data_IF_925842872726
#
_entry.id   IF_925842872726
#
_cell.length_a   1.000
_cell.length_b   1.000
_cell.length_c   1.000
_cell.angle_alpha   90.00
_cell.angle_beta   90.00
_cell.angle_gamma   90.00
#
_symmetry.space_group_name_H-M   'P 1'
#
loop_
_entity.id
_entity.type
_entity.pdbx_description
1 polymer ?
#
# COMPACT_ATOMS: atom_id res chain seq x y z
N UNK A 1 -39.96 -33.25 -57.88
CA UNK A 1 -38.92 -34.07 -57.34
C UNK A 1 -38.13 -33.43 -56.35
N UNK A 2 -38.55 -33.30 -55.24
CA UNK A 2 -37.53 -32.06 -54.24
C UNK A 2 -37.31 -33.55 -53.28
N UNK A 3 -35.77 -32.75 -53.04
CA UNK A 3 -35.08 -33.91 -51.83
C UNK A 3 -35.90 -33.32 -50.16
N UNK A 4 -35.65 -34.65 -49.34
CA UNK A 4 -36.54 -34.38 -48.09
C UNK A 4 -35.61 -33.44 -47.06
N UNK A 5 -36.26 -32.22 -46.01
CA UNK A 5 -35.44 -32.15 -45.14
C UNK A 5 -35.19 -32.97 -43.95
N UNK A 6 -33.81 -32.89 -43.52
CA UNK A 6 -33.76 -33.65 -42.41
C UNK A 6 -33.85 -32.99 -41.29
N UNK A 7 -34.72 -33.53 -40.26
CA UNK A 7 -34.63 -32.96 -38.73
C UNK A 7 -33.91 -33.70 -38.03
N UNK A 8 -32.91 -32.99 -37.89
CA UNK A 8 -32.20 -33.22 -36.73
C UNK A 8 -32.96 -32.71 -35.01
N UNK A 9 -32.76 -34.01 -33.96
CA UNK A 9 -33.21 -33.86 -32.93
C UNK A 9 -32.20 -32.94 -31.99
N UNK A 10 -32.98 -31.60 -31.46
CA UNK A 10 -32.09 -31.06 -30.06
C UNK A 10 -32.51 -31.66 -29.39
N UNK A 11 -31.49 -32.27 -28.19
CA UNK A 11 -30.99 -32.68 -27.13
C UNK A 11 -30.78 -31.91 -25.96
N UNK A 12 -31.86 -30.77 -25.79
CA UNK A 12 -30.69 -30.49 -24.12
C UNK A 12 -30.77 -31.37 -22.87
N UNK A 13 -29.48 -30.96 -22.30
CA UNK A 13 -29.71 -31.96 -21.08
C UNK A 13 -30.34 -30.70 -20.10
N UNK A 14 -30.88 -30.94 -19.08
CA UNK A 14 -31.72 -30.61 -17.91
C UNK A 14 -30.47 -30.30 -16.86
N UNK A 15 -30.44 -29.40 -15.99
CA UNK A 15 -29.91 -29.20 -15.08
C UNK A 15 -30.24 -30.22 -14.00
N UNK A 16 -29.39 -31.06 -13.46
CA UNK A 16 -29.48 -31.80 -12.21
C UNK A 16 -29.67 -31.04 -10.97
N UNK A 17 -30.67 -31.45 -10.15
CA UNK A 17 -31.13 -30.50 -8.82
C UNK A 17 -30.60 -31.02 -7.33
N UNK A 18 -29.49 -31.43 -7.50
CA UNK A 18 -28.81 -31.67 -5.93
C UNK A 18 -27.63 -31.30 -5.79
N UNK A 19 -27.12 -30.07 -5.01
CA UNK A 19 -26.38 -29.96 -3.53
C UNK A 19 -26.93 -29.02 -2.83
N UNK A 20 -27.72 -29.27 -1.73
CA UNK A 20 -28.19 -29.20 -0.32
C UNK A 20 -26.92 -28.70 0.42
N UNK A 21 -27.24 -26.92 0.53
CA UNK A 21 -25.94 -26.83 1.07
C UNK A 21 -26.65 -27.08 3.31
N UNK A 22 -26.07 -27.55 4.15
CA UNK A 22 -25.90 -28.12 5.01
C UNK A 22 -25.88 -26.57 5.86
N UNK A 23 -26.98 -26.21 6.30
CA UNK A 23 -27.06 -25.11 7.33
C UNK A 23 -26.71 -25.54 8.88
N UNK A 24 -25.52 -24.65 9.39
CA UNK A 24 -25.07 -24.46 10.56
C UNK A 24 -25.81 -23.28 11.27
N UNK A 25 -26.63 -23.87 12.10
CA UNK A 25 -27.16 -22.89 13.31
C UNK A 25 -26.28 -22.22 14.56
N UNK A 26 -26.49 -20.86 14.74
CA UNK A 26 -25.22 -20.46 16.03
C UNK A 26 -25.06 -21.23 17.37
N UNK A 27 -24.20 -21.57 17.82
CA UNK A 27 -23.78 -21.94 19.04
C UNK A 27 -22.81 -20.77 19.77
N UNK A 28 -23.58 -19.85 20.18
CA UNK A 28 -22.92 -18.72 21.51
C UNK A 28 -22.53 -19.54 22.65
N UNK A 29 -21.12 -19.77 22.75
CA UNK A 29 -20.60 -20.08 24.20
C UNK A 29 -18.88 -19.26 23.78
N UNK A 30 -18.79 -18.50 24.51
CA UNK A 30 -17.65 -17.71 24.85
C UNK A 30 -17.10 -18.31 26.06
N UNK A 31 -15.58 -18.48 26.72
CA UNK A 31 -15.33 -18.25 27.88
C UNK A 31 -14.31 -16.92 27.42
N UNK A 32 -14.21 -16.15 28.62
CA UNK A 32 -13.41 -14.95 29.11
C UNK A 32 -12.16 -15.96 29.35
N UNK A 33 -11.14 -15.60 29.18
CA UNK A 33 -9.97 -15.72 29.71
C UNK A 33 -8.69 -14.56 29.65
N UNK A 34 -9.20 -13.74 30.99
CA UNK A 34 -7.94 -12.62 31.27
C UNK A 34 -7.01 -13.44 31.90
N UNK A 35 -5.61 -13.17 30.75
CA UNK A 35 -4.57 -13.41 31.45
C UNK A 35 -3.62 -12.16 32.15
N UNK A 36 -3.79 -11.91 33.25
CA UNK A 36 -2.96 -10.84 33.67
C UNK A 36 -1.66 -10.94 33.44
N UNK A 37 -0.97 -9.90 33.10
CA UNK A 37 0.92 -9.84 32.92
C UNK A 37 0.90 -9.40 34.18
N UNK A 38 1.79 -10.54 34.97
CA UNK A 38 2.18 -9.80 36.62
C UNK A 38 3.46 -9.06 35.63
N UNK A 39 3.53 -7.48 36.78
CA UNK A 39 5.20 -6.84 36.57
C UNK A 39 5.97 -7.92 37.59
N UNK A 40 7.37 -8.11 37.35
CA UNK A 40 8.11 -8.08 37.93
C UNK A 40 9.68 -7.42 37.33
N UNK A 41 9.50 -6.67 38.38
CA UNK A 41 10.99 -5.93 38.82
C UNK A 41 12.16 -6.35 39.35
N UNK A 42 13.00 -5.99 39.18
CA UNK A 42 14.60 -6.18 40.28
C UNK A 42 15.38 -6.74 39.57
N UNK A 43 16.93 -6.36 39.41
CA UNK A 43 17.84 -5.94 40.23
C UNK A 43 19.12 -7.13 39.55
N UNK A 44 20.42 -6.54 38.74
CA UNK A 44 21.32 -6.13 39.32
C UNK A 44 22.59 -5.63 38.53
N UNK A 45 23.18 -4.64 38.83
CA UNK A 45 24.64 -4.23 38.49
C UNK A 45 25.59 -4.86 39.21
N UNK A 46 26.22 -5.32 37.81
CA UNK A 46 27.83 -5.78 38.81
C UNK A 46 28.76 -5.40 37.51
N UNK A 47 29.80 -4.25 37.92
CA UNK A 47 30.75 -3.40 36.38
C UNK A 47 31.85 -4.69 36.94
N UNK A 48 32.57 -4.27 35.76
CA UNK A 48 33.84 -5.01 35.92
C UNK A 48 34.79 -3.80 35.01
N UNK A 49 35.48 -2.80 35.09
CA UNK A 49 36.42 -1.42 34.94
C UNK A 49 37.24 -2.48 34.49
N UNK A 50 37.25 -2.33 33.14
CA UNK A 50 38.94 -2.69 31.98
C UNK A 50 39.73 -1.26 31.43
N UNK A 51 40.61 -1.11 32.33
CA UNK A 51 40.87 0.29 31.24
C UNK A 51 42.02 -0.71 30.46
N UNK A 52 41.67 -0.50 29.17
CA UNK A 52 43.05 -0.26 28.34
C UNK A 52 43.79 0.49 27.49
N UNK A 53 44.97 1.20 27.76
CA UNK A 53 45.69 1.85 27.20
C UNK A 53 46.21 1.43 26.00
N UNK A 54 45.81 1.84 24.66
CA UNK A 54 46.70 1.16 24.21
C UNK A 54 46.58 2.70 22.85
N UNK A 55 47.47 3.61 21.94
CA UNK A 55 47.18 4.44 21.21
C UNK A 55 47.96 3.87 20.35
N UNK A 56 46.96 3.60 19.24
CA UNK A 56 47.06 2.79 17.67
C UNK A 56 46.97 4.17 17.37
N UNK A 57 47.71 5.33 16.36
CA UNK A 57 47.59 6.11 15.33
C UNK A 57 47.43 5.38 13.85
N UNK A 58 46.17 4.79 13.53
CA UNK A 58 46.13 4.91 12.18
C UNK A 58 46.48 5.82 11.43
N UNK A 59 47.55 5.89 10.12
CA UNK A 59 47.59 6.78 9.28
C UNK A 59 46.49 6.48 8.40
N UNK A 60 46.22 7.44 7.62
CA UNK A 60 44.90 7.21 6.33
C UNK A 60 45.59 7.15 5.16
N UNK A 61 46.35 6.05 5.16
CA UNK A 61 46.50 5.11 3.83
C UNK A 61 45.47 5.27 3.12
N UNK A 62 44.86 6.33 2.17
CA UNK A 62 44.23 5.80 0.87
C UNK A 62 43.64 4.49 0.49
N UNK A 63 42.33 4.38 1.06
CA UNK A 63 41.28 3.47 0.33
C UNK A 63 39.72 4.84 0.63
N UNK A 64 40.16 5.40 -0.61
CA UNK A 64 39.02 6.64 -0.68
C UNK A 64 38.15 6.94 -1.97
N UNK A 65 37.45 5.95 -2.48
CA UNK A 65 37.16 6.13 -3.92
C UNK A 65 35.71 5.12 -4.05
N UNK A 66 35.51 4.05 -3.72
CA UNK A 66 34.14 3.45 -3.81
C UNK A 66 32.99 3.50 -2.88
N UNK A 67 33.03 4.53 -1.28
CA UNK A 67 32.01 4.03 -0.60
C UNK A 67 31.48 5.28 -1.14
N UNK A 68 31.77 6.23 -1.17
CA UNK A 68 30.98 7.94 -1.93
C UNK A 68 30.76 7.49 -3.33
N UNK A 69 30.72 6.82 -4.18
CA UNK A 69 30.18 6.30 -5.67
C UNK A 69 28.70 5.40 -5.39
N UNK A 70 28.66 4.44 -4.83
CA UNK A 70 27.75 3.81 -4.00
C UNK A 70 26.79 4.15 -3.43
N UNK A 71 27.03 5.50 -2.22
CA UNK A 71 25.87 6.37 -1.70
C UNK A 71 25.68 7.07 -2.45
N UNK A 72 26.56 7.74 -3.70
CA UNK A 72 25.65 8.41 -4.79
C UNK A 72 25.07 7.90 -5.41
N UNK A 73 25.00 6.39 -5.58
CA UNK A 73 24.34 5.66 -6.45
C UNK A 73 22.86 5.48 -5.95
N UNK A 74 23.18 4.96 -4.84
CA UNK A 74 21.54 4.49 -3.75
C UNK A 74 20.59 6.02 -3.86
N UNK A 75 21.13 7.09 -3.67
CA UNK A 75 20.89 8.37 -3.73
C UNK A 75 19.92 8.88 -5.00
N UNK A 76 20.53 8.34 -5.79
CA UNK A 76 20.08 8.54 -7.58
C UNK A 76 18.74 7.94 -7.72
N UNK A 77 18.69 6.41 -7.37
CA UNK A 77 17.91 5.11 -7.50
C UNK A 77 17.03 5.82 -6.29
N UNK A 78 16.95 6.40 -5.19
CA UNK A 78 15.88 6.50 -4.55
C UNK A 78 14.92 7.61 -4.91
N UNK A 79 16.00 8.41 -5.48
CA UNK A 79 15.44 9.85 -6.08
C UNK A 79 14.21 9.67 -7.57
N UNK A 80 14.40 8.66 -8.32
CA UNK A 80 13.60 7.98 -9.04
C UNK A 80 12.63 7.22 -8.69
N UNK A 81 13.03 6.39 -7.56
CA UNK A 81 11.57 5.92 -7.02
C UNK A 81 10.68 6.54 -6.43
N UNK A 82 11.17 7.64 -5.47
CA UNK A 82 10.29 8.74 -5.50
C UNK A 82 9.52 9.60 -6.08
N UNK A 83 10.08 9.81 -7.31
CA UNK A 83 9.55 10.64 -8.70
C UNK A 83 8.78 9.75 -9.44
N UNK A 84 9.03 7.94 -9.95
CA UNK A 84 7.47 7.71 -9.75
C UNK A 84 6.69 7.32 -9.15
N UNK A 85 6.97 7.29 -7.88
CA UNK A 85 5.72 7.40 -6.55
C UNK A 85 4.94 8.58 -7.07
N UNK A 86 5.40 9.80 -7.19
CA UNK A 86 4.60 10.82 -7.44
C UNK A 86 3.24 10.96 -8.52
N UNK A 87 4.70 10.32 -9.27
CA UNK A 87 3.88 10.47 -10.59
C UNK A 87 2.61 9.55 -10.62
N UNK A 88 2.82 8.21 -10.10
CA UNK A 88 1.51 7.67 -9.32
C UNK A 88 0.68 8.01 -8.63
N UNK A 89 0.88 8.97 -8.05
CA UNK A 89 -0.22 9.51 -6.87
C UNK A 89 -0.94 10.38 -8.04
N UNK A 90 -0.40 11.14 -8.71
CA UNK A 90 -0.89 11.91 -9.69
C UNK A 90 -1.59 11.07 -10.93
N UNK A 91 -1.43 10.46 -11.44
CA UNK A 91 -1.98 9.57 -12.23
C UNK A 91 -3.84 8.91 -11.65
N UNK A 92 -3.31 8.48 -10.18
CA UNK A 92 -4.55 8.27 -8.97
C UNK A 92 -5.54 9.42 -9.03
N UNK A 93 -4.83 10.70 -8.72
CA UNK A 93 -5.58 11.96 -8.51
C UNK A 93 -6.34 12.53 -9.95
N UNK A 94 -5.50 12.31 -10.86
CA UNK A 94 -6.34 12.43 -12.47
C UNK A 94 -7.92 11.65 -12.51
N UNK A 95 -7.77 10.29 -12.21
CA UNK A 95 -9.00 9.69 -11.97
C UNK A 95 -9.80 9.64 -11.13
N UNK A 96 -9.27 10.06 -9.99
CA UNK A 96 -10.16 10.11 -9.23
C UNK A 96 -11.00 11.41 -8.90
N UNK A 97 -10.75 12.42 -9.54
CA UNK A 97 -10.62 13.67 -9.80
C UNK A 97 -12.18 13.50 -10.84
N UNK A 98 -12.38 13.12 -11.63
CA UNK A 98 -12.91 12.85 -12.59
C UNK A 98 -14.87 12.25 -12.18
N UNK A 99 -13.84 11.24 -11.16
CA UNK A 99 -15.39 10.52 -10.88
C UNK A 99 -15.93 11.15 -9.16
N UNK A 100 -15.27 11.92 -8.73
CA UNK A 100 -15.45 12.39 -7.70
C UNK A 100 -16.80 13.78 -7.60
N UNK A 101 -18.11 13.31 -7.17
CA UNK A 101 -19.56 14.49 -7.21
C UNK A 101 -20.12 14.44 -8.23
N UNK A 102 -19.53 13.27 -9.31
CA UNK A 102 -20.03 13.21 -10.52
C UNK A 102 -21.73 12.20 -10.02
N UNK A 103 -22.40 12.36 -10.90
CA UNK A 103 -24.19 12.19 -10.92
C UNK A 103 -23.91 10.94 -11.28
N UNK A 104 -23.80 9.13 -10.54
CA UNK A 104 -23.94 8.30 -11.32
C UNK A 104 -25.16 7.91 -10.87
N UNK A 105 -25.92 7.20 -12.04
CA UNK A 105 -27.29 6.78 -11.62
C UNK A 105 -26.76 5.59 -10.90
N UNK A 106 -27.27 4.97 -9.64
CA UNK A 106 -26.54 3.84 -9.18
C UNK A 106 -27.28 3.29 -9.87
N UNK A 107 -26.68 2.58 -11.35
CA UNK A 107 -27.40 1.55 -11.45
C UNK A 107 -27.28 0.04 -10.11
N UNK A 108 -27.61 -0.37 -9.90
CA UNK A 108 -28.32 -1.74 -9.27
C UNK A 108 -27.53 -2.44 -9.82
N UNK A 109 -26.35 -2.78 -10.25
CA UNK A 109 -25.70 -4.32 -10.94
C UNK A 109 -24.90 -4.47 -10.21
N UNK A 110 -24.76 -5.74 -9.42
CA UNK A 110 -24.56 -6.64 -8.34
C UNK A 110 -23.04 -6.44 -8.25
N UNK A 111 -22.55 -5.91 -9.11
CA UNK A 111 -20.81 -5.69 -8.79
C UNK A 111 -20.59 -4.38 -9.30
N UNK A 112 -20.64 -3.32 -9.58
CA UNK A 112 -20.06 -2.22 -10.08
C UNK A 112 -20.46 -0.91 -9.46
N UNK A 113 -20.38 -0.65 -8.45
CA UNK A 113 -20.84 0.78 -7.64
C UNK A 113 -19.66 1.71 -8.37
N UNK A 114 -20.13 3.15 -8.94
CA UNK A 114 -19.30 4.02 -9.38
C UNK A 114 -18.34 4.05 -8.49
N UNK A 115 -17.40 3.72 -7.07
CA UNK A 115 -16.37 3.69 -6.10
C UNK A 115 -15.82 2.59 -6.79
N UNK A 116 -16.07 1.14 -7.13
CA UNK A 116 -15.36 0.15 -7.25
C UNK A 116 -14.38 0.58 -8.82
N UNK A 117 -15.61 1.31 -9.65
CA UNK A 117 -14.08 1.34 -11.48
C UNK A 117 -14.00 2.71 -10.81
N UNK A 118 -14.21 3.73 -10.24
CA UNK A 118 -13.30 4.58 -9.61
C UNK A 118 -11.94 4.16 -9.24
N UNK A 119 -12.01 3.12 -8.29
CA UNK A 119 -10.78 2.54 -7.29
C UNK A 119 -9.98 1.76 -8.27
N UNK A 120 -10.37 0.32 -9.56
CA UNK A 120 -10.25 -0.30 -9.97
C UNK A 120 -9.35 0.85 -11.32
N UNK A 121 -10.02 1.90 -11.55
CA UNK A 121 -9.23 3.01 -13.02
C UNK A 121 -7.76 3.54 -12.04
N UNK A 122 -7.90 3.88 -11.04
CA UNK A 122 -6.83 4.46 -10.46
C UNK A 122 -5.86 3.56 -10.07
N UNK A 123 -6.77 2.05 -9.37
CA UNK A 123 -5.10 1.22 -9.34
C UNK A 123 -4.57 0.61 -10.53
N UNK A 124 -5.71 0.79 -11.87
CA UNK A 124 -4.67 0.39 -13.02
C UNK A 124 -3.10 1.33 -13.91
N UNK A 125 -4.01 2.79 -13.17
CA UNK A 125 -3.07 4.01 -13.39
C UNK A 125 -1.97 3.85 -13.14
N UNK A 126 -1.88 4.05 -11.63
CA UNK A 126 -0.44 4.19 -10.75
C UNK A 126 -0.03 3.13 -11.34
N UNK A 127 -0.62 1.53 -11.24
CA UNK A 127 -0.10 0.12 -11.64
C UNK A 127 1.07 0.37 -12.94
N UNK A 128 0.23 1.22 -13.79
CA UNK A 128 0.77 1.40 -15.83
C UNK A 128 1.83 2.27 -15.32
N UNK A 129 1.65 3.37 -14.47
CA UNK A 129 3.39 4.19 -13.87
C UNK A 129 4.55 3.43 -13.18
N UNK A 130 4.38 2.54 -12.34
CA UNK A 130 4.96 2.10 -12.11
C UNK A 130 5.62 0.89 -12.92
N UNK A 131 4.93 -0.30 -13.43
CA UNK A 131 5.75 -1.44 -13.98
C UNK A 131 6.30 -1.26 -15.47
N UNK A 132 5.74 0.04 -15.90
CA UNK A 132 6.39 0.93 -17.40
C UNK A 132 7.84 1.47 -17.13
N UNK A 133 8.40 2.17 -15.37
CA UNK A 133 9.24 2.60 -14.87
C UNK A 133 10.03 1.29 -14.26
N UNK A 134 9.60 0.84 -13.88
CA UNK A 134 10.36 -1.12 -13.08
C UNK A 134 9.67 -1.68 -13.74
N UNK A 135 10.02 -2.67 -14.70
CA UNK A 135 9.33 -3.93 -15.04
C UNK A 135 9.26 -5.17 -13.99
N UNK A 136 10.72 -5.15 -13.31
CA UNK A 136 10.74 -6.11 -12.32
C UNK A 136 10.70 -6.35 -11.32
N UNK A 137 9.81 -4.81 -10.77
CA UNK A 137 8.90 -4.45 -9.83
C UNK A 137 7.47 -5.50 -9.32
N UNK A 138 7.23 -5.64 -8.35
CA UNK A 138 6.34 -6.02 -7.25
C UNK A 138 4.78 -5.22 -7.52
N UNK A 139 3.65 -5.07 -7.81
CA UNK A 139 3.04 -4.05 -7.11
C UNK A 139 1.56 -5.28 -6.44
N UNK A 140 1.21 -5.14 -5.13
CA UNK A 140 0.29 -5.30 -4.60
C UNK A 140 -0.80 -4.42 -4.19
N UNK A 141 -1.98 -4.71 -5.49
CA UNK A 141 -3.14 -3.50 -5.05
C UNK A 141 -4.43 -4.29 -4.20
N UNK A 142 -5.01 -3.33 -3.72
CA UNK A 142 -6.25 -3.61 -2.92
C UNK A 142 -7.43 -4.36 -4.07
N UNK A 143 -7.61 -4.36 -5.26
CA UNK A 143 -8.58 -5.01 -5.71
C UNK A 143 -7.95 -5.91 -7.09
N UNK A 144 -6.49 -5.82 -7.18
CA UNK A 144 -6.38 -6.91 -8.20
C UNK A 144 -5.15 -7.65 -7.83
N UNK A 145 -4.53 -7.37 -6.23
CA UNK A 145 -3.63 -8.19 -5.77
C UNK A 145 -2.17 -8.44 -6.18
N UNK A 146 -1.64 -9.24 -6.55
CA UNK A 146 -0.52 -9.14 -6.55
C UNK A 146 0.00 -8.99 -7.69
N UNK A 147 0.76 -8.75 -8.43
CA UNK A 147 1.11 -8.55 -10.13
C UNK A 147 2.45 -8.48 -9.96
N UNK A 148 3.35 -8.86 -10.38
CA UNK A 148 4.59 -9.29 -10.88
C UNK A 148 5.33 -9.92 -12.15
N UNK A 149 6.46 -9.41 -12.71
CA UNK A 149 6.82 -10.44 -14.25
C UNK A 149 7.29 -11.63 -13.86
N UNK A 150 8.09 -11.46 -12.37
CA UNK A 150 9.27 -12.31 -12.10
C UNK A 150 8.71 -13.10 -10.91
N UNK A 151 9.61 -14.52 -10.43
CA UNK A 151 8.83 -15.56 -9.14
C UNK A 151 9.13 -14.66 -7.85
N UNK A 152 9.66 -13.74 -7.77
CA UNK A 152 10.27 -12.45 -6.56
C UNK A 152 10.63 -11.49 -7.25
N UNK A 153 10.56 -10.54 -6.19
CA UNK A 153 10.60 -9.02 -6.65
C UNK A 153 11.19 -8.49 -5.47
N UNK A 154 12.57 -7.98 -4.92
CA UNK A 154 13.32 -7.01 -4.07
C UNK A 154 12.47 -5.67 -3.89
N UNK A 155 11.54 -5.03 -4.61
CA UNK A 155 10.96 -3.96 -4.34
C UNK A 155 9.55 -4.12 -4.66
N UNK A 156 8.51 -3.95 -3.87
CA UNK A 156 7.02 -4.31 -3.74
C UNK A 156 6.34 -3.32 -3.49
N UNK A 157 5.65 -2.48 -4.49
CA UNK A 157 4.67 -1.26 -3.91
C UNK A 157 3.31 -1.67 -3.39
N UNK A 158 2.65 -1.07 -2.58
CA UNK A 158 1.75 -1.66 -2.24
C UNK A 158 0.45 -0.55 -2.74
N UNK A 159 -0.41 -0.59 -2.92
CA UNK A 159 -1.07 0.51 -3.43
C UNK A 159 -2.84 -0.26 -2.42
N UNK A 160 -2.95 1.77 -2.34
CA UNK A 160 -4.72 1.58 -1.93
C UNK A 160 -4.99 3.20 -2.81
N UNK A 161 -6.01 2.77 -4.01
CA UNK A 161 -6.16 3.65 -4.44
C UNK A 161 -7.69 4.96 -3.78
N UNK A 162 -8.06 4.39 -3.04
CA UNK A 162 -8.90 5.17 -2.16
C UNK A 162 -9.18 4.79 -0.62
N UNK A 163 -8.47 5.37 0.26
CA UNK A 163 -8.62 5.57 1.56
C UNK A 163 -9.65 6.48 1.94
N UNK A 164 -10.70 5.86 3.02
CA UNK A 164 -11.89 6.34 2.86
C UNK A 164 -13.03 6.33 1.83
N UNK A 165 -13.36 5.23 1.34
CA UNK A 165 -14.25 5.43 0.57
C UNK A 165 -15.87 5.40 0.85
N UNK A 166 -16.46 5.90 1.93
CA UNK A 166 -17.09 6.54 2.29
C UNK A 166 -17.38 7.96 2.55
N UNK A 167 -16.57 8.70 2.36
CA UNK A 167 -16.01 10.12 2.60
C UNK A 167 -16.38 10.06 0.94
N UNK A 168 -15.33 9.91 0.12
CA UNK A 168 -15.75 9.53 -1.16
C UNK A 168 -17.48 9.65 -2.03
N UNK A 169 -17.55 8.68 -1.67
CA UNK A 169 -19.10 8.15 -2.01
C UNK A 169 -20.28 9.32 -1.60
N UNK A 170 -19.91 9.66 -0.55
CA UNK A 170 -20.74 10.92 -0.01
C UNK A 170 -20.11 12.17 -0.19
N UNK A 171 -19.35 12.53 -1.07
CA UNK A 171 -18.41 13.56 -1.51
C UNK A 171 -18.00 14.45 -0.42
N UNK A 172 -17.54 14.24 0.31
CA UNK A 172 -16.45 14.81 1.57
C UNK A 172 -15.45 14.40 0.80
N UNK A 173 -14.44 15.79 0.60
CA UNK A 173 -13.04 15.82 0.62
C UNK A 173 -12.15 14.90 0.91
N UNK A 174 -12.97 13.93 2.50
CA UNK A 174 -11.81 13.55 3.67
C UNK A 174 -11.42 11.96 3.13
N UNK A 175 -10.89 11.90 1.53
CA UNK A 175 -10.12 10.30 1.30
C UNK A 175 -8.78 10.68 0.83
N UNK A 176 -7.55 9.66 0.69
CA UNK A 176 -6.51 9.95 -0.21
C UNK A 176 -6.10 8.69 -0.92
N UNK A 177 -5.27 8.96 -1.94
CA UNK A 177 -4.58 7.64 -2.01
C UNK A 177 -3.35 7.08 -1.33
N UNK A 178 -3.21 6.31 -1.26
CA UNK A 178 -2.01 5.72 -0.48
C UNK A 178 -1.11 4.59 -1.23
N UNK A 179 0.22 5.39 -1.12
CA UNK A 179 1.33 4.20 -1.67
C UNK A 179 2.26 3.90 -1.06
N UNK A 180 2.69 2.53 -0.93
CA UNK A 180 3.64 2.50 0.04
C UNK A 180 5.04 1.31 -1.02
N UNK A 181 6.26 1.83 -0.41
CA UNK A 181 7.06 1.06 -1.37
C UNK A 181 7.95 0.18 -0.17
N UNK A 182 8.27 -1.32 -0.69
CA UNK A 182 9.07 -2.29 0.40
C UNK A 182 10.01 -2.35 -0.44
N UNK A 183 11.35 -2.45 0.30
CA UNK A 183 12.19 -3.53 -0.14
C UNK A 183 13.13 -4.53 0.27
N UNK A 184 12.48 -5.51 0.43
CA UNK A 184 13.15 -6.71 0.81
C UNK A 184 12.34 -6.83 2.23
N UNK A 185 10.71 -6.67 1.95
CA UNK A 185 9.82 -6.97 2.81
C UNK A 185 10.03 -5.13 3.60
N UNK A 186 10.69 -4.77 3.78
CA UNK A 186 11.22 -3.61 4.73
C UNK A 186 10.24 -1.77 4.16
N UNK A 187 9.60 -1.48 4.65
CA UNK A 187 8.94 -0.48 4.30
C UNK A 187 10.10 0.66 4.14
N UNK A 188 10.49 1.36 3.10
CA UNK A 188 11.50 2.61 2.46
C UNK A 188 10.91 3.53 2.09
N UNK A 189 9.58 3.61 1.66
CA UNK A 189 9.12 5.21 1.18
C UNK A 189 7.70 4.89 1.18
N UNK A 190 6.77 5.89 1.50
CA UNK A 190 5.58 6.01 1.42
C UNK A 190 5.04 7.42 0.82
N UNK A 191 3.30 7.91 0.57
CA UNK A 191 2.82 8.78 -0.10
C UNK A 191 1.11 8.19 1.03
N UNK A 192 1.00 10.16 1.17
CA UNK A 192 -0.68 9.68 1.51
C UNK A 192 -0.67 11.06 0.51
N UNK A 193 -1.64 11.04 -0.26
CA UNK A 193 -2.12 12.10 -1.83
C UNK A 193 -3.73 12.16 -1.14
N UNK A 194 -3.88 13.58 -0.99
CA UNK A 194 -5.41 14.02 -0.84
C UNK A 194 -6.06 15.01 -1.92
N UNK A 195 -5.89 14.20 -3.32
CA UNK A 195 -6.40 14.48 -4.32
C UNK A 195 -7.00 15.96 -4.95
N UNK A 196 -8.21 15.92 -3.89
CA UNK A 196 -8.83 17.20 -3.86
C UNK A 196 -8.38 18.30 -3.03
N UNK A 197 -7.61 18.24 -1.90
CA UNK A 197 -6.81 19.21 -1.33
C UNK A 197 -5.50 19.36 -1.32
N UNK A 198 -5.59 19.04 -2.42
CA UNK A 198 -4.28 19.50 -2.93
C UNK A 198 -2.41 18.76 -1.91
N UNK A 199 -2.66 17.81 -0.74
CA UNK A 199 -2.17 17.98 0.13
C UNK A 199 -1.42 16.49 0.05
N UNK A 200 -0.41 16.71 -0.25
CA UNK A 200 0.51 15.18 -0.67
C UNK A 200 1.68 14.93 0.68
N UNK A 201 1.69 13.96 1.37
CA UNK A 201 2.45 13.85 2.16
C UNK A 201 3.52 12.49 1.49
N UNK A 202 5.08 12.86 1.86
CA UNK A 202 5.87 12.32 1.10
C UNK A 202 6.76 11.75 2.10
N UNK A 203 7.14 10.29 2.83
CA UNK A 203 8.09 9.87 3.47
C UNK A 203 9.19 8.90 2.89
N UNK A 204 10.22 8.95 3.42
CA UNK A 204 11.50 8.19 2.63
C UNK A 204 12.39 8.43 3.47
N UNK A 205 13.05 6.67 3.95
CA UNK A 205 13.82 6.09 4.77
C UNK A 205 14.84 7.21 5.26
N UNK A 206 15.49 7.09 6.30
CA UNK A 206 16.71 8.51 6.30
C UNK A 206 16.33 9.67 6.20
N UNK A 207 15.09 10.18 5.87
CA UNK A 207 14.58 11.62 5.11
C UNK A 207 13.79 12.17 6.40
N UNK A 208 13.58 13.49 6.25
CA UNK A 208 12.43 14.25 6.76
C UNK A 208 11.57 13.85 6.26
N UNK A 209 9.98 13.65 6.84
CA UNK A 209 8.72 13.75 5.92
C UNK A 209 8.33 15.22 5.31
N UNK A 210 7.86 14.94 4.03
CA UNK A 210 7.70 16.36 3.54
C UNK A 210 5.90 16.47 3.27
N UNK A 211 4.83 17.85 3.78
CA UNK A 211 4.38 18.02 2.90
C UNK A 211 4.21 19.24 1.88
N UNK A 212 3.78 18.86 1.01
CA UNK A 212 3.78 19.64 -0.51
C UNK A 212 5.11 20.20 -0.78
N UNK A 213 6.24 18.97 -0.10
CA UNK A 213 7.67 19.66 -0.37
C UNK A 213 8.01 20.40 0.69
N UNK A 214 7.55 20.77 1.98
CA UNK A 214 7.98 21.52 3.13
C UNK A 214 8.36 20.44 3.90
N UNK A 215 9.66 20.40 4.72
CA UNK A 215 9.59 19.54 5.50
C UNK A 215 8.74 19.71 7.08
N UNK A 216 8.32 18.61 7.63
CA UNK A 216 7.21 18.60 8.18
C UNK A 216 7.58 17.50 10.05
N UNK A 217 6.88 18.00 10.55
CA UNK A 217 7.22 16.81 11.88
C UNK A 217 6.04 17.36 12.83
N UNK A 218 5.86 15.88 13.92
CA UNK A 218 4.96 15.59 14.79
C UNK A 218 5.25 16.84 15.77
N UNK A 219 4.23 17.27 16.21
CA UNK A 219 3.72 18.14 17.19
C UNK A 219 4.50 17.52 18.49
N UNK A 220 5.19 18.10 19.23
CA UNK A 220 5.61 17.45 20.97
C UNK A 220 4.43 17.33 21.64
N UNK A 221 4.03 16.05 22.28
CA UNK A 221 2.99 15.86 22.97
C UNK A 221 3.60 14.95 23.78
N UNK A 222 4.27 15.42 24.98
CA UNK A 222 4.18 15.15 25.95
C UNK A 222 3.15 14.51 27.03
N UNK A 223 2.03 14.61 26.86
CA UNK A 223 0.89 14.25 27.89
C UNK A 223 0.22 13.60 27.24
N UNK A 224 -1.25 12.75 27.15
CA UNK A 224 -2.49 12.36 26.32
C UNK A 224 -3.01 13.59 26.62
N UNK A 225 -3.05 14.23 27.47
CA UNK A 225 -4.17 15.22 27.70
C UNK A 225 -4.57 16.59 26.46
N UNK A 226 -2.77 16.63 26.20
CA UNK A 226 -2.39 17.98 25.41
C UNK A 226 -2.83 16.96 23.56
N UNK A 227 -3.43 15.98 23.38
CA UNK A 227 -3.41 15.45 22.19
C UNK A 227 -4.85 15.90 21.71
N UNK A 228 -5.03 16.64 20.52
CA UNK A 228 -5.94 17.04 19.95
C UNK A 228 -6.30 16.50 18.29
N UNK A 229 -7.10 16.16 17.38
CA UNK A 229 -7.23 15.61 15.89
C UNK A 229 -8.04 16.98 15.48
#
# INVERSE_FOLDING_TARGET
MLPPISTIPLTFPLPNPAFTKPSLRHHLRSPSLLATFSSAAAGRACGIAGRWMGSVRASPSEAGGWAVAAAGKEGVEMERLVAVAQSAADAAGEVLRKYFRQRFEIIDKEDHSPVTIADREAEEAMTSVILKSFPTHAVFGEENGWRCAEKSADYVWVLDPIDGTKSFITGKPLFGTLIALLHNGKPVMGIIDQPILRERWVGVDGKKTTLNGQEISVRPCNVLAQAYL
#
